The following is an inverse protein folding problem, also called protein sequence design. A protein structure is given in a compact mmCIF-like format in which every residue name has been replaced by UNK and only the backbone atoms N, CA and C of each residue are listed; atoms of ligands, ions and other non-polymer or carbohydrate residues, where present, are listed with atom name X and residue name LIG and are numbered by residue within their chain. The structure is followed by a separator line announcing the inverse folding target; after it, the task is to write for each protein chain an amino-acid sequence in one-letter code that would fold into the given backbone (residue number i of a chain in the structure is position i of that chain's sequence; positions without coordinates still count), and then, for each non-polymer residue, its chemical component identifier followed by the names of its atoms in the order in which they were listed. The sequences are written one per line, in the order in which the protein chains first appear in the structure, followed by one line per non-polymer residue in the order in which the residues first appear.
data_IF_279188726177
#
_entry.id   IF_279188726177
#
_cell.length_a   1.000
_cell.length_b   1.000
_cell.length_c   1.000
_cell.angle_alpha   90.00
_cell.angle_beta   90.00
_cell.angle_gamma   90.00
#
_symmetry.space_group_name_H-M   'P 1'
#
loop_
_entity.id
_entity.type
_entity.pdbx_description
1 polymer ?
#
# COMPACT_ATOMS: atom_id res chain seq x y z
N UNK A 1 21.36 -4.56 4.27
CA UNK A 1 20.51 -4.59 3.57
C UNK A 1 19.54 -4.47 4.65
N UNK A 2 18.63 -3.06 4.13
CA UNK A 2 17.56 -3.22 5.57
C UNK A 2 16.56 -3.97 6.19
N UNK A 3 16.20 -3.77 7.09
CA UNK A 3 15.39 -4.74 7.93
C UNK A 3 14.51 -4.41 7.24
N UNK A 4 13.21 -5.09 6.94
CA UNK A 4 12.25 -5.46 6.86
C UNK A 4 11.41 -5.02 8.15
N UNK A 5 10.84 -3.59 7.83
CA UNK A 5 10.19 -3.03 8.85
C UNK A 5 8.81 -4.22 9.25
N UNK A 6 8.52 -4.82 10.45
CA UNK A 6 7.36 -5.43 10.56
C UNK A 6 5.76 -4.17 10.43
N UNK A 7 5.00 -4.17 9.21
CA UNK A 7 4.00 -3.63 8.66
C UNK A 7 3.21 -3.56 9.72
N UNK A 8 2.98 -2.74 10.57
CA UNK A 8 1.70 -2.94 11.73
C UNK A 8 0.34 -2.41 10.93
N UNK A 9 -0.17 -3.30 10.39
CA UNK A 9 -1.71 -3.15 9.74
C UNK A 9 -2.60 -2.38 10.63
N UNK A 10 -2.69 -2.40 12.07
CA UNK A 10 -3.27 -1.55 12.66
C UNK A 10 -3.00 -0.12 12.59
N UNK A 11 -1.75 0.63 11.93
CA UNK A 11 -1.42 1.92 12.04
C UNK A 11 -2.04 2.59 10.75
N UNK A 12 -2.91 1.45 9.59
CA UNK A 12 -3.16 2.09 8.55
C UNK A 12 -5.13 2.79 8.91
N UNK A 13 -4.53 3.79 8.49
CA UNK A 13 -6.22 4.44 8.73
C UNK A 13 -7.34 4.37 7.32
N UNK A 14 -6.58 3.83 6.34
CA UNK A 14 -7.26 3.50 5.24
C UNK A 14 -7.65 2.04 4.60
N UNK A 15 -8.97 1.56 4.78
CA UNK A 15 -9.07 0.36 4.50
C UNK A 15 -8.82 -0.14 3.00
N UNK A 16 -8.68 0.29 1.90
CA UNK A 16 -8.32 0.25 0.82
C UNK A 16 -6.65 -0.39 0.64
N UNK A 17 -5.98 0.77 1.28
CA UNK A 17 -4.25 0.31 2.02
C UNK A 17 -4.37 -0.92 2.64
N UNK A 18 -5.08 -0.79 3.88
CA UNK A 18 -5.36 -2.26 4.78
C UNK A 18 -5.07 -3.06 3.40
N UNK A 19 -6.39 -3.68 2.68
CA UNK A 19 -6.49 -4.58 1.80
C UNK A 19 -5.31 -4.96 1.11
N UNK A 20 -4.58 -3.76 0.26
CA UNK A 20 -3.64 -3.46 -0.86
C UNK A 20 -2.38 -4.32 0.08
N UNK A 21 -1.94 -3.70 1.22
CA UNK A 21 -0.56 -3.96 1.61
C UNK A 21 -1.17 -5.83 2.55
N UNK A 22 -2.21 -6.07 3.13
CA UNK A 22 -2.61 -7.70 3.00
C UNK A 22 -2.04 -8.41 1.46
N UNK A 23 -2.56 -7.69 0.57
CA UNK A 23 -2.70 -8.70 -0.90
C UNK A 23 -0.60 -8.75 -0.87
N UNK A 24 -0.21 -7.34 -0.47
CA UNK A 24 1.02 -7.09 -0.97
C UNK A 24 2.28 -8.54 -0.44
N UNK A 25 1.55 -8.56 1.33
CA UNK A 25 2.68 -9.38 1.80
C UNK A 25 2.15 -11.40 1.28
N UNK A 26 0.56 -11.15 1.08
CA UNK A 26 0.61 -12.39 0.80
C UNK A 26 1.22 -13.13 -0.50
N UNK A 27 1.63 -11.62 -1.43
CA UNK A 27 2.12 -12.35 -2.80
C UNK A 27 3.78 -12.12 -2.93
N UNK A 28 4.07 -11.55 -1.52
CA UNK A 28 5.69 -11.48 -1.24
C UNK A 28 6.09 -10.25 -2.07
N UNK A 29 5.33 -8.88 -2.78
CA UNK A 29 5.20 -8.16 -3.52
C UNK A 29 6.03 -7.29 -2.74
N UNK A 30 7.35 -6.61 -2.62
CA UNK A 30 8.03 -5.50 -1.91
C UNK A 30 7.19 -3.90 -1.76
N UNK A 31 7.54 -3.65 -0.46
CA UNK A 31 6.67 -2.24 -0.48
C UNK A 31 7.30 -1.17 -1.82
N UNK A 32 8.33 -1.39 -2.46
CA UNK A 32 8.77 -0.23 -3.13
C UNK A 32 8.00 -0.58 -5.03
N UNK A 33 8.15 -2.09 -4.79
CA UNK A 33 7.54 -2.96 -6.35
C UNK A 33 5.83 -2.50 -5.78
N UNK A 34 4.69 -2.35 -5.18
CA UNK A 34 3.56 -1.93 -4.75
C UNK A 34 3.64 -0.59 -4.91
N UNK A 35 4.24 0.15 -4.62
CA UNK A 35 4.29 1.71 -4.37
C UNK A 35 4.46 2.27 -6.16
N UNK A 36 5.54 1.40 -6.99
CA UNK A 36 5.49 1.55 -8.22
C UNK A 36 3.99 0.77 -9.09
N UNK A 37 3.61 -0.15 -8.69
CA UNK A 37 2.57 -0.75 -9.42
C UNK A 37 1.37 0.84 -9.25
N UNK A 38 1.16 1.21 -8.11
CA UNK A 38 -0.29 1.81 -7.41
C UNK A 38 0.23 2.91 -8.10
N UNK A 39 1.56 4.00 -8.90
CA UNK A 39 1.39 4.97 -9.65
C UNK A 39 2.45 5.93 -8.35
N UNK A 40 2.89 5.40 -7.27
CA UNK A 40 3.36 6.79 -5.95
C UNK A 40 4.70 6.73 -5.84
N UNK A 41 5.09 7.63 -4.95
CA UNK A 41 6.15 7.28 -4.70
C UNK A 41 6.29 6.41 -3.31
N UNK A 42 7.83 5.88 -3.01
CA UNK A 42 7.76 4.76 -1.65
C UNK A 42 7.60 5.52 -0.25
N UNK A 43 7.85 6.92 -0.53
CA UNK A 43 7.96 7.78 0.56
C UNK A 43 5.81 8.14 1.11
N UNK A 44 5.14 8.14 -0.09
CA UNK A 44 3.97 8.38 -0.29
C UNK A 44 3.42 6.98 0.48
N UNK A 45 4.05 6.00 0.07
CA UNK A 45 3.31 4.60 -0.02
C UNK A 45 4.19 4.23 1.97
N UNK A 46 4.65 4.33 1.93
CA UNK A 46 5.23 4.11 3.75
C UNK A 46 4.86 5.21 4.40
N UNK A 47 4.23 6.59 4.25
CA UNK A 47 3.10 7.07 4.74
C UNK A 47 1.71 6.71 4.99
N UNK A 48 1.22 6.14 4.02
CA UNK A 48 0.14 5.22 3.94
C UNK A 48 0.22 3.80 4.89
N UNK A 49 1.14 3.07 4.88
CA UNK A 49 1.22 2.41 6.37
C UNK A 49 2.05 2.77 7.81
N UNK A 50 2.03 3.74 7.83
CA UNK A 50 2.41 4.46 9.12
C UNK A 50 1.22 4.75 9.42
N UNK A 51 -0.10 4.76 8.65
CA UNK A 51 -1.32 5.55 8.71
C UNK A 51 -0.96 7.38 9.02
N UNK A 52 -0.17 8.00 8.68
CA UNK A 52 0.48 9.21 8.57
C UNK A 52 -0.15 9.51 7.82
N UNK A 53 -0.96 9.37 6.67
CA UNK A 53 -1.49 10.07 5.32
C UNK A 53 -2.86 8.90 4.66
N UNK A 54 -3.32 9.33 4.15
CA UNK A 54 -4.56 8.54 3.14
C UNK A 54 -4.27 8.79 1.55
N UNK A 55 -4.83 8.08 0.58
CA UNK A 55 -5.20 8.48 -0.62
C UNK A 55 -6.05 9.81 -0.60
N UNK A 56 -5.77 10.95 -0.61
CA UNK A 56 -6.66 11.82 -1.17
C UNK A 56 -7.32 12.24 -2.39
N UNK A 57 -6.42 11.78 -3.56
CA UNK A 57 -7.22 11.89 -4.53
C UNK A 57 -8.32 10.73 -4.96
N UNK A 58 -9.05 11.05 -6.08
CA UNK A 58 -9.56 9.82 -6.61
C UNK A 58 -9.16 8.99 -7.44
N UNK A 59 -8.40 9.06 -8.21
CA UNK A 59 -7.56 8.77 -9.18
C UNK A 59 -6.65 7.63 -8.50
N UNK A 60 -5.77 8.10 -7.30
CA UNK A 60 -5.14 7.52 -6.17
C UNK A 60 -5.74 5.69 -6.18
N UNK A 61 -7.04 6.35 -5.30
CA UNK A 61 -8.40 5.58 -4.85
C UNK A 61 -8.68 3.97 -5.81
N UNK A 62 -8.81 4.89 -7.02
CA UNK A 62 -9.23 3.84 -8.02
C UNK A 62 -8.20 3.30 -8.59
N UNK A 63 -7.18 3.45 -8.87
CA UNK A 63 -5.56 3.01 -9.34
C UNK A 63 -5.41 1.64 -8.18
N UNK A 64 -5.87 1.89 -6.62
CA UNK A 64 -5.27 0.71 -5.65
C UNK A 64 -6.25 -0.36 -5.45
N UNK A 65 -7.93 0.20 -5.78
CA UNK A 65 -8.95 -0.42 -6.20
C UNK A 65 -8.49 -1.76 -7.27
N UNK A 66 -8.53 -1.26 -8.71
CA UNK A 66 -8.00 -1.83 -9.89
C UNK A 66 -6.83 -2.84 -9.33
N UNK A 67 -5.50 -2.59 -8.82
CA UNK A 67 -4.71 -3.30 -7.84
C UNK A 67 -5.21 -4.35 -7.12
N UNK A 68 -5.78 -4.05 -6.42
CA UNK A 68 -6.73 -4.82 -5.38
C UNK A 68 -7.36 -6.16 -6.04
N UNK A 69 -8.59 -5.75 -6.84
CA UNK A 69 -8.69 -6.36 -8.22
C UNK A 69 -8.14 -7.70 -9.03
N UNK A 70 -7.28 -6.92 -9.69
CA UNK A 70 -5.92 -7.76 -10.24
C UNK A 70 -5.40 -9.11 -9.40
N UNK A 71 -5.43 -8.62 -7.95
CA UNK A 71 -4.56 -9.42 -7.14
C UNK A 71 -5.22 -10.15 -6.22
N UNK A 72 -6.59 -10.02 -6.49
CA UNK A 72 -7.48 -10.87 -5.95
C UNK A 72 -7.65 -12.73 -6.07
#
# INVERSE_FOLDING_TARGET
MGKRKEIDINLIKDERIKKLVILAIKHAISPTSMAHFIGISYGTYNRYQQGKTVPQSENTRAVIDNIIDKLK
#
